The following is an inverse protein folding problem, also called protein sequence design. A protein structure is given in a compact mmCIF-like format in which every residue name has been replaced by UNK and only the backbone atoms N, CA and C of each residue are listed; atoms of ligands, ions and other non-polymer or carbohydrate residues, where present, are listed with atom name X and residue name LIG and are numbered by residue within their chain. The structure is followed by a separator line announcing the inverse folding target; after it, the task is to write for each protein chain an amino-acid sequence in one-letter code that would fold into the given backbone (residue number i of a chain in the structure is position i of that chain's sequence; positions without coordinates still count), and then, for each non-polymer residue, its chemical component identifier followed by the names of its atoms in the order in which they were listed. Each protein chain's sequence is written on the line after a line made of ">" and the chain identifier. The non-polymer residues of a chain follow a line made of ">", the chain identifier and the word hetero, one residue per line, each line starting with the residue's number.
data_IF_637780110273
#
_entry.id   IF_637780110273
#
_cell.length_a   1.000
_cell.length_b   1.000
_cell.length_c   1.000
_cell.angle_alpha   90.00
_cell.angle_beta   90.00
_cell.angle_gamma   90.00
#
_symmetry.space_group_name_H-M   'P 1'
#
loop_
_entity.id
_entity.type
_entity.pdbx_description
1 polymer ?
#
# COMPACT_ATOMS: atom_id res chain seq x y z
N UNK A 1 2.87 7.62 9.56
CA UNK A 1 1.66 7.72 8.92
C UNK A 1 2.70 7.87 7.36
N UNK A 2 2.46 6.28 6.58
CA UNK A 2 3.42 6.01 5.27
C UNK A 2 2.94 7.04 4.22
N UNK A 3 3.98 8.02 4.10
CA UNK A 3 3.37 9.26 2.88
C UNK A 3 3.41 8.79 1.90
N UNK A 4 2.48 9.13 0.56
CA UNK A 4 1.98 8.55 -0.39
C UNK A 4 3.16 8.94 -1.32
N UNK A 5 3.95 10.01 -0.75
CA UNK A 5 5.08 10.74 -2.06
C UNK A 5 6.14 9.85 -1.86
N UNK A 6 6.72 8.59 -1.06
CA UNK A 6 7.39 7.79 -1.13
C UNK A 6 6.97 6.38 -2.15
N UNK A 7 5.74 6.44 -2.48
CA UNK A 7 5.17 5.45 -2.51
C UNK A 7 4.64 5.92 -4.18
N UNK A 8 5.00 6.28 -5.13
CA UNK A 8 5.04 7.03 -6.35
C UNK A 8 4.25 5.77 -7.25
N UNK A 9 4.83 4.58 -6.82
CA UNK A 9 4.58 3.67 -7.76
C UNK A 9 3.59 3.38 -7.55
N UNK A 10 2.99 2.84 -6.07
CA UNK A 10 1.81 2.99 -5.79
C UNK A 10 0.76 3.72 -6.29
N UNK A 11 1.35 5.07 -6.13
CA UNK A 11 -0.07 6.21 -6.34
C UNK A 11 -0.03 6.21 -7.82
N UNK A 12 0.71 6.03 -8.56
CA UNK A 12 0.44 5.90 -10.43
C UNK A 12 -0.69 5.00 -10.94
N UNK A 13 -0.69 3.60 -9.83
CA UNK A 13 -1.27 2.41 -10.07
C UNK A 13 -2.85 3.17 -9.66
N UNK A 14 -2.85 3.04 -8.45
CA UNK A 14 -4.09 3.45 -7.82
C UNK A 14 -4.95 4.68 -8.60
N UNK A 15 -4.12 5.64 -9.70
CA UNK A 15 -4.26 6.79 -10.12
C UNK A 15 -4.52 8.21 -9.12
N UNK A 16 -4.46 7.98 -7.77
CA UNK A 16 -4.17 9.38 -6.92
C UNK A 16 -3.38 8.93 -5.71
N UNK A 17 -3.28 10.04 -4.70
CA UNK A 17 -2.86 10.21 -3.57
C UNK A 17 -3.88 9.36 -2.16
N UNK A 18 -5.19 10.09 -3.03
CA UNK A 18 -6.63 9.71 -2.09
C UNK A 18 -6.49 8.21 -2.15
N UNK A 19 -6.70 7.62 -3.37
CA UNK A 19 -6.91 6.25 -3.37
C UNK A 19 -5.75 5.52 -2.75
N UNK A 20 -4.60 5.82 -2.99
CA UNK A 20 -3.00 5.44 -1.73
C UNK A 20 -3.48 5.08 -0.37
N UNK A 21 -4.07 6.27 0.12
CA UNK A 21 -4.05 6.48 1.27
C UNK A 21 -5.54 5.48 2.13
N UNK A 22 -6.74 5.61 0.99
CA UNK A 22 -7.47 4.73 0.99
C UNK A 22 -7.07 3.34 1.23
N UNK A 23 -6.22 3.22 0.39
CA UNK A 23 -5.68 1.48 0.62
C UNK A 23 -4.82 1.05 1.73
N UNK A 24 -3.87 2.38 2.40
CA UNK A 24 -3.50 1.95 3.64
C UNK A 24 -4.60 1.95 4.46
N UNK A 25 -5.20 2.89 4.72
CA UNK A 25 -6.25 2.51 6.11
C UNK A 25 -7.24 1.50 5.47
N UNK A 26 -7.36 0.89 4.55
CA UNK A 26 -7.79 -0.61 4.64
C UNK A 26 -6.63 -1.68 5.24
N UNK A 27 -5.77 -1.73 4.92
CA UNK A 27 -4.78 -2.79 5.19
C UNK A 27 -4.89 -2.20 6.89
N UNK A 28 -4.51 -0.91 7.53
CA UNK A 28 -4.62 -1.08 8.61
C UNK A 28 -5.77 -1.61 9.49
N UNK A 29 -6.85 -1.53 8.41
CA UNK A 29 -8.42 -2.02 8.98
C UNK A 29 -8.01 -3.63 9.70
N UNK A 30 -7.53 -4.13 8.55
CA UNK A 30 -7.45 -5.87 8.45
C UNK A 30 -6.48 -6.36 9.06
N UNK A 31 -5.33 -5.28 8.85
CA UNK A 31 -3.94 -6.24 9.32
C UNK A 31 -3.52 -5.06 10.32
N UNK A 32 -4.30 -5.09 11.40
CA UNK A 32 -4.11 -4.84 12.65
C UNK A 32 -3.01 -4.98 13.36
N UNK A 33 -2.14 -6.36 13.24
CA UNK A 33 -1.06 -6.71 13.79
C UNK A 33 0.18 -6.18 13.11
N UNK A 34 -0.06 -5.38 11.68
CA UNK A 34 1.29 -5.19 11.32
C UNK A 34 1.66 -3.60 11.46
N UNK A 35 3.14 -3.10 11.73
CA UNK A 35 3.56 -1.95 11.91
C UNK A 35 3.25 -1.09 11.00
N UNK A 36 3.27 -0.02 10.83
CA UNK A 36 3.60 0.92 9.62
C UNK A 36 5.10 0.84 9.13
N UNK A 37 6.45 0.26 9.64
CA UNK A 37 7.38 -0.65 9.18
C UNK A 37 6.81 -1.64 8.34
N UNK A 38 6.42 -2.30 8.64
CA UNK A 38 6.42 -4.03 8.16
C UNK A 38 5.59 -3.34 6.87
N UNK A 39 4.46 -2.46 6.73
CA UNK A 39 3.77 -1.68 5.67
C UNK A 39 4.59 -1.54 4.42
N UNK A 40 5.43 -0.57 4.79
CA UNK A 40 6.75 -0.25 4.55
C UNK A 40 7.31 -0.66 3.64
N UNK A 41 7.86 -1.68 4.18
CA UNK A 41 8.91 -2.96 3.65
C UNK A 41 7.81 -3.43 2.68
N UNK A 42 6.68 -4.47 2.45
CA UNK A 42 5.78 -4.57 1.63
C UNK A 42 5.27 -3.95 0.54
N UNK A 43 5.77 -2.40 0.43
CA UNK A 43 5.10 -2.11 -0.23
C UNK A 43 6.37 -1.53 -1.31
N UNK A 44 7.64 -1.41 -0.75
CA UNK A 44 9.02 -1.47 -1.36
C UNK A 44 9.11 -2.43 -2.07
N UNK A 45 9.43 -3.73 -1.23
CA UNK A 45 9.12 -5.01 -1.74
C UNK A 45 8.11 -5.15 -3.25
N UNK A 46 6.74 -4.51 -3.44
CA UNK A 46 5.68 -4.32 -4.67
C UNK A 46 6.68 -4.01 -5.25
N UNK A 47 7.63 -2.50 -5.12
CA UNK A 47 7.93 -1.73 -6.31
C UNK A 47 9.22 -2.11 -6.46
N UNK A 48 10.03 -2.86 -6.07
CA UNK A 48 11.11 -3.57 -6.36
C UNK A 48 11.07 -4.88 -7.40
N UNK A 49 9.69 -5.50 -7.04
CA UNK A 49 9.27 -6.38 -8.25
C UNK A 49 8.14 -6.12 -9.45
N UNK A 50 8.19 -4.78 -9.46
CA UNK A 50 7.09 -3.81 -10.05
C UNK A 50 5.86 -5.00 -10.07
N UNK A 51 5.29 -5.26 -9.00
CA UNK A 51 3.99 -5.40 -8.58
C UNK A 51 3.34 -5.09 -8.06
N UNK A 52 1.93 -4.65 -9.22
CA UNK A 52 0.36 -3.59 -8.58
C UNK A 52 0.28 -4.15 -7.08
N UNK A 53 -0.40 -3.27 -6.66
CA UNK A 53 -0.92 -3.29 -5.74
C UNK A 53 -2.37 -4.85 -5.00
N UNK A 54 -1.77 -5.72 -5.33
CA UNK A 54 -2.40 -7.08 -6.02
C UNK A 54 -2.00 -7.90 -4.86
N UNK A 55 -1.47 -7.96 -3.85
CA UNK A 55 -1.05 -9.11 -3.18
C UNK A 55 -2.04 -8.89 -1.22
N UNK A 56 -2.75 -7.55 -1.18
CA UNK A 56 -3.52 -7.43 -0.19
C UNK A 56 -4.89 -6.87 0.04
N UNK A 57 -4.80 -6.11 -1.66
CA UNK A 57 -6.34 -4.75 -1.47
C UNK A 57 -7.19 -6.25 -2.44
N UNK A 58 -6.94 -7.29 -3.38
CA UNK A 58 -7.32 -7.90 -3.98
C UNK A 58 -8.41 -9.45 -3.09
N UNK A 59 -7.79 -9.44 -2.08
CA UNK A 59 -8.52 -10.25 -0.92
C UNK A 59 -9.24 -9.72 -0.02
N UNK A 60 -9.21 -8.05 -0.18
CA UNK A 60 -10.65 -7.42 0.65
C UNK A 60 -11.60 -7.15 -0.13
N UNK A 61 -11.55 -7.64 -1.13
CA UNK A 61 -13.03 -7.63 -2.09
C UNK A 61 -13.90 -8.81 -2.33
#
# INVERSE_FOLDING_TARGET
>A
MIDPKNHTYHVEILGSEEKFNEMIEAIRAKAVWLSDEEIEEILDEETEKNIGPSFWYSQMY
#
